data_IF_366957431849
#
_entry.id   IF_366957431849
#
_cell.length_a   1.000
_cell.length_b   1.000
_cell.length_c   1.000
_cell.angle_alpha   90.00
_cell.angle_beta   90.00
_cell.angle_gamma   90.00
#
_symmetry.space_group_name_H-M   'P 1'
#
loop_
_entity.id
_entity.type
_entity.pdbx_description
1 polymer ?
#
# COMPACT_ATOMS: atom_id res chain seq x y z
N UNK A 1 -47.49 -16.00 -25.14
CA UNK A 1 -46.42 -15.67 -24.53
C UNK A 1 -45.20 -15.30 -24.75
N UNK A 2 -44.70 -13.78 -24.25
CA UNK A 2 -43.45 -12.83 -24.49
C UNK A 2 -42.11 -14.16 -24.58
N UNK A 3 -41.54 -13.87 -25.53
CA UNK A 3 -39.68 -14.30 -25.18
C UNK A 3 -39.08 -13.33 -24.26
N UNK A 4 -38.35 -14.08 -23.23
CA UNK A 4 -37.12 -12.79 -22.93
C UNK A 4 -35.70 -13.85 -22.89
N UNK A 5 -35.12 -13.97 -24.21
CA UNK A 5 -33.64 -14.10 -23.75
C UNK A 5 -32.94 -13.29 -22.60
N UNK A 6 -32.38 -13.87 -21.82
CA UNK A 6 -31.38 -13.61 -21.17
C UNK A 6 -29.68 -13.56 -21.42
N UNK A 7 -29.22 -12.34 -21.77
CA UNK A 7 -27.53 -12.55 -22.35
C UNK A 7 -26.86 -13.47 -20.85
N UNK A 8 -25.79 -14.14 -21.10
CA UNK A 8 -24.97 -14.50 -20.20
C UNK A 8 -23.54 -12.95 -20.18
N UNK A 9 -23.86 -12.09 -19.63
CA UNK A 9 -22.54 -10.91 -19.10
C UNK A 9 -21.60 -11.38 -18.66
N UNK A 10 -20.16 -12.43 -19.55
CA UNK A 10 -19.12 -11.76 -19.00
C UNK A 10 -18.66 -10.67 -18.81
N UNK A 11 -18.17 -10.21 -17.74
CA UNK A 11 -17.30 -8.70 -17.89
C UNK A 11 -16.26 -9.51 -18.46
N UNK A 12 -15.78 -9.19 -19.84
CA UNK A 12 -14.45 -8.99 -20.18
C UNK A 12 -13.18 -8.21 -19.60
N UNK A 13 -12.74 -8.82 -18.87
CA UNK A 13 -11.31 -7.92 -18.16
C UNK A 13 -10.30 -8.56 -19.09
N UNK A 14 -10.17 -7.30 -19.89
CA UNK A 14 -8.78 -7.41 -20.73
C UNK A 14 -7.65 -7.25 -20.05
N UNK A 15 -6.85 -8.39 -19.67
CA UNK A 15 -5.51 -8.41 -18.89
C UNK A 15 -4.73 -8.07 -19.57
N UNK A 16 -4.30 -7.29 -20.15
CA UNK A 16 -2.66 -7.02 -20.60
C UNK A 16 -1.57 -7.26 -19.70
N UNK A 17 -1.39 -8.20 -19.55
CA UNK A 17 -0.12 -8.46 -18.86
C UNK A 17 1.04 -8.33 -19.57
N UNK A 18 1.96 -7.37 -20.06
CA UNK A 18 2.93 -6.85 -20.97
C UNK A 18 3.94 -7.68 -19.62
N UNK A 19 4.76 -8.59 -20.71
CA UNK A 19 6.35 -9.09 -20.04
C UNK A 19 7.17 -8.31 -20.17
N UNK A 20 8.27 -8.67 -19.21
CA UNK A 20 9.46 -7.64 -18.94
C UNK A 20 9.76 -7.52 -20.19
N UNK A 21 10.18 -6.61 -20.63
CA UNK A 21 11.78 -6.10 -21.80
C UNK A 21 12.53 -5.35 -21.03
N UNK A 22 13.88 -6.09 -21.21
CA UNK A 22 14.96 -5.83 -20.92
C UNK A 22 15.43 -4.09 -21.12
N UNK A 23 15.58 -3.31 -20.02
CA UNK A 23 16.34 -2.26 -19.72
C UNK A 23 17.75 -1.99 -20.34
N UNK A 24 17.98 -2.00 -21.06
CA UNK A 24 19.83 -1.47 -21.93
C UNK A 24 19.49 -1.28 -23.19
N UNK A 25 20.29 0.34 -23.93
CA UNK A 25 20.99 0.78 -24.69
C UNK A 25 20.67 2.47 -24.24
N UNK A 26 22.00 2.91 -24.74
CA UNK A 26 21.93 4.67 -24.72
C UNK A 26 22.32 5.46 -25.41
N UNK A 27 21.87 6.52 -25.55
CA UNK A 27 22.10 8.09 -26.51
C UNK A 27 20.62 8.60 -27.30
N UNK A 28 20.50 9.60 -26.40
CA UNK A 28 20.02 10.49 -27.14
C UNK A 28 20.04 11.54 -25.93
N UNK A 29 20.94 12.93 -26.42
CA UNK A 29 20.64 14.43 -25.92
C UNK A 29 19.17 14.66 -25.86
N UNK A 30 18.47 14.73 -24.61
CA UNK A 30 17.47 15.36 -25.03
C UNK A 30 17.84 16.87 -24.25
N UNK A 31 17.06 18.09 -24.98
CA UNK A 31 16.98 19.81 -24.38
C UNK A 31 15.76 19.85 -24.31
N UNK A 32 15.31 19.04 -22.64
CA UNK A 32 13.73 19.39 -22.15
C UNK A 32 13.81 21.02 -22.24
N UNK A 33 12.21 21.77 -21.70
CA UNK A 33 11.63 22.50 -21.85
C UNK A 33 12.01 22.77 -20.26
N UNK A 34 12.56 24.31 -20.72
CA UNK A 34 12.81 25.53 -19.01
C UNK A 34 11.53 25.24 -18.10
N UNK A 35 11.18 25.02 -17.30
CA UNK A 35 10.08 24.46 -16.52
C UNK A 35 9.89 26.08 -16.09
N UNK A 36 9.16 26.89 -16.01
CA UNK A 36 8.48 28.15 -15.27
C UNK A 36 7.76 27.40 -14.19
N UNK A 37 8.03 28.42 -13.08
CA UNK A 37 7.50 28.20 -11.89
C UNK A 37 6.36 29.05 -11.81
N UNK A 38 4.86 27.87 -12.19
CA UNK A 38 3.54 28.70 -11.61
C UNK A 38 2.29 27.78 -11.46
N UNK A 39 2.60 27.38 -11.10
CA UNK A 39 1.31 26.82 -9.94
C UNK A 39 1.22 26.11 -9.56
N UNK A 40 0.56 25.30 -8.99
CA UNK A 40 -0.82 24.25 -8.90
C UNK A 40 -1.28 24.03 -7.70
N UNK A 41 -2.25 24.63 -6.92
CA UNK A 41 -3.48 23.87 -6.32
C UNK A 41 -4.16 22.80 -6.71
N UNK A 42 -3.66 21.50 -6.54
CA UNK A 42 -4.52 20.62 -6.90
C UNK A 42 -4.42 19.55 -5.49
N UNK A 43 -4.77 20.06 -4.37
CA UNK A 43 -5.50 19.50 -3.64
C UNK A 43 -6.75 19.38 -3.37
N UNK A 44 -7.99 18.52 -4.36
CA UNK A 44 -9.26 18.23 -4.36
C UNK A 44 -9.55 17.75 -2.75
N UNK A 45 -11.04 18.69 -2.56
CA UNK A 45 -11.77 18.46 -1.76
C UNK A 45 -12.62 17.54 -1.72
N UNK A 46 -12.27 16.05 -1.48
CA UNK A 46 -12.86 15.10 -1.37
C UNK A 46 -13.72 15.40 0.04
N UNK A 47 -15.30 15.38 -0.35
CA UNK A 47 -15.90 15.12 0.76
C UNK A 47 -15.81 14.24 1.44
N UNK A 48 -16.29 14.05 3.03
CA UNK A 48 -15.88 13.20 4.16
C UNK A 48 -16.44 12.01 3.54
N UNK A 49 -17.76 12.08 2.54
CA UNK A 49 -18.51 10.45 2.74
C UNK A 49 -17.59 9.85 1.71
N UNK A 50 -17.36 10.73 0.24
CA UNK A 50 -16.37 10.03 -0.29
C UNK A 50 -14.93 9.35 -0.12
N UNK A 51 -14.56 9.97 0.97
CA UNK A 51 -13.11 9.43 1.61
C UNK A 51 -13.63 8.07 2.78
N UNK A 52 -14.78 7.90 3.07
CA UNK A 52 -15.72 7.07 4.19
C UNK A 52 -15.68 5.60 2.91
N UNK A 53 -16.68 6.15 1.66
CA UNK A 53 -17.16 5.54 0.82
C UNK A 53 -15.73 4.28 0.16
N UNK A 54 -14.30 5.52 -0.18
CA UNK A 54 -13.57 4.48 -0.50
C UNK A 54 -12.71 3.90 0.27
N UNK A 55 -11.87 3.91 1.69
CA UNK A 55 -11.86 3.44 2.82
C UNK A 55 -12.34 1.78 3.00
N UNK A 56 -14.28 2.42 2.89
CA UNK A 56 -14.85 1.10 3.20
C UNK A 56 -15.02 0.01 1.82
N UNK A 57 -14.48 0.11 0.95
CA UNK A 57 -14.34 -0.07 -0.21
C UNK A 57 -13.38 -0.87 -0.24
N UNK A 58 -12.25 -0.36 -0.38
CA UNK A 58 -10.63 -0.71 0.27
C UNK A 58 -11.01 -2.40 1.24
N UNK A 59 -10.89 -2.00 2.00
CA UNK A 59 -11.45 -2.38 3.69
C UNK A 59 -12.10 -4.11 2.77
N UNK A 60 -13.39 -4.08 2.58
CA UNK A 60 -13.91 -5.11 1.75
C UNK A 60 -13.21 -5.74 0.59
N UNK A 61 -12.57 -5.03 -0.37
CA UNK A 61 -11.63 -5.31 -1.25
C UNK A 61 -10.41 -6.23 -0.50
N UNK A 62 -9.82 -5.96 0.34
CA UNK A 62 -8.97 -6.28 0.65
C UNK A 62 -8.73 -7.86 1.96
N UNK A 63 -10.33 -7.63 2.81
CA UNK A 63 -11.12 -9.00 3.58
C UNK A 63 -11.16 -10.06 3.12
N UNK A 64 -11.88 -9.64 1.35
CA UNK A 64 -12.52 -10.78 0.48
C UNK A 64 -11.67 -10.89 -0.29
N UNK A 65 -10.45 -10.57 -0.82
CA UNK A 65 -9.35 -11.12 -1.82
C UNK A 65 -8.73 -11.69 -1.20
N UNK A 66 -8.10 -13.04 -1.30
CA UNK A 66 -7.15 -13.88 -0.89
C UNK A 66 -5.80 -13.37 -2.18
N UNK A 67 -4.70 -14.05 -1.79
CA UNK A 67 -3.70 -14.24 -2.37
C UNK A 67 -3.64 -15.60 -3.62
N UNK A 68 -3.84 -15.17 -4.74
CA UNK A 68 -4.03 -16.22 -5.96
C UNK A 68 -2.58 -16.37 -5.96
N UNK A 69 -2.08 -17.72 -6.99
CA UNK A 69 -0.88 -18.39 -6.97
C UNK A 69 0.03 -17.12 -7.51
N UNK A 70 -0.45 -16.09 -8.76
CA UNK A 70 0.31 -15.21 -9.68
C UNK A 70 1.02 -14.29 -8.38
N UNK A 71 -0.12 -14.14 -7.44
CA UNK A 71 0.39 -13.03 -6.31
C UNK A 71 1.73 -13.50 -5.46
N UNK A 72 1.45 -15.17 -5.16
CA UNK A 72 2.72 -15.52 -4.46
C UNK A 72 4.30 -15.72 -5.51
N UNK A 73 3.96 -16.02 -6.75
CA UNK A 73 5.23 -15.50 -8.27
C UNK A 73 5.56 -14.38 -7.97
N UNK A 74 4.62 -13.15 -7.70
CA UNK A 74 5.17 -11.99 -7.55
C UNK A 74 5.71 -11.26 -6.30
N UNK A 75 5.83 -12.33 -5.06
CA UNK A 75 6.38 -12.02 -3.84
C UNK A 75 7.96 -13.11 -4.42
N UNK A 76 7.93 -14.15 -4.65
CA UNK A 76 8.79 -14.77 -5.48
C UNK A 76 10.08 -14.19 -5.83
N UNK A 77 9.49 -13.22 -7.06
CA UNK A 77 10.80 -12.80 -7.80
C UNK A 77 10.89 -11.45 -7.46
N UNK A 78 10.30 -10.77 -6.32
CA UNK A 78 11.06 -9.53 -5.81
C UNK A 78 11.46 -9.64 -4.38
N UNK A 79 11.20 -10.37 -3.95
CA UNK A 79 11.37 -11.03 -2.76
C UNK A 79 12.65 -11.56 -2.25
N UNK A 80 13.59 -11.40 -1.42
CA UNK A 80 14.82 -12.56 -1.27
C UNK A 80 14.01 -13.78 0.21
N UNK A 81 15.03 -14.59 0.91
CA UNK A 81 14.26 -15.65 1.69
C UNK A 81 13.86 -14.96 2.99
N UNK A 82 14.93 -13.54 3.55
CA UNK A 82 14.51 -13.42 4.65
C UNK A 82 13.38 -12.18 4.46
N UNK A 83 13.13 -11.33 3.78
CA UNK A 83 11.76 -10.27 3.35
C UNK A 83 10.86 -11.51 2.93
N UNK A 84 10.88 -12.51 2.16
CA UNK A 84 9.95 -13.64 2.26
C UNK A 84 8.86 -13.72 3.59
N UNK A 85 9.88 -13.77 4.15
CA UNK A 85 9.53 -14.88 6.40
C UNK A 85 8.50 -12.94 7.08
N UNK A 86 9.30 -11.66 6.69
CA UNK A 86 8.39 -10.86 6.87
C UNK A 86 7.11 -10.43 6.06
N UNK A 87 7.17 -10.78 4.96
CA UNK A 87 5.75 -10.42 4.07
C UNK A 87 4.69 -11.45 4.45
N UNK A 88 5.68 -13.03 4.62
CA UNK A 88 3.96 -14.01 5.14
C UNK A 88 4.21 -13.82 6.28
N UNK A 89 4.52 -13.33 7.53
CA UNK A 89 4.42 -12.90 8.53
C UNK A 89 3.54 -12.01 8.92
N UNK A 90 2.76 -10.87 7.62
CA UNK A 90 1.92 -10.20 8.11
C UNK A 90 0.34 -10.93 7.88
N UNK A 91 -0.81 -10.30 8.25
CA UNK A 91 -2.00 -10.64 7.94
C UNK A 91 -2.34 -10.67 6.50
N UNK A 92 -3.19 -12.11 5.97
CA UNK A 92 -3.45 -12.65 4.93
C UNK A 92 -4.18 -11.45 4.43
N UNK A 93 -4.97 -10.60 4.74
CA UNK A 93 -5.87 -9.58 3.80
C UNK A 93 -4.40 -8.31 3.65
N UNK A 94 -3.51 -7.95 4.20
CA UNK A 94 -2.66 -7.21 4.39
C UNK A 94 -1.91 -7.51 3.54
N UNK A 95 -1.21 -9.18 3.12
CA UNK A 95 -0.19 -9.78 1.99
C UNK A 95 -1.17 -8.90 0.79
N UNK A 96 -2.54 -8.94 0.46
CA UNK A 96 -3.18 -9.01 -0.95
C UNK A 96 -3.43 -7.46 -0.99
N UNK A 97 -3.48 -6.93 0.20
CA UNK A 97 -3.25 -5.12 -0.47
C UNK A 97 -1.58 -4.88 -0.59
N UNK A 98 -0.84 -5.22 -0.14
CA UNK A 98 0.67 -5.20 -0.57
C UNK A 98 1.24 -5.64 -2.06
N UNK A 99 0.41 -6.82 -2.43
CA UNK A 99 0.56 -7.25 -3.42
C UNK A 99 -0.45 -6.45 -4.89
N UNK A 100 -1.07 -5.74 -4.59
CA UNK A 100 -2.15 -5.15 -5.44
C UNK A 100 -1.25 -3.43 -5.20
N UNK A 101 -0.77 -3.25 -4.19
CA UNK A 101 -0.10 -2.27 -4.50
C UNK A 101 1.45 -2.05 -5.15
N UNK A 102 1.88 -3.04 -4.78
CA UNK A 102 3.18 -3.29 -5.85
C UNK A 102 2.90 -3.56 -7.46
N UNK A 103 1.73 -3.85 -7.81
CA UNK A 103 1.40 -4.09 -9.48
C UNK A 103 1.00 -2.25 -9.54
N UNK A 104 0.71 -2.29 -8.89
CA UNK A 104 0.13 -0.08 -8.92
C UNK A 104 1.57 0.57 -9.41
N UNK A 105 2.44 0.40 -8.15
CA UNK A 105 3.65 0.96 -8.55
C UNK A 105 4.62 0.74 -9.83
N UNK A 106 4.42 -0.61 -9.94
CA UNK A 106 5.29 -1.04 -11.30
C UNK A 106 4.57 -0.56 -12.29
N UNK A 107 3.04 0.07 -12.38
CA UNK A 107 2.64 0.46 -13.56
C UNK A 107 2.75 1.94 -13.30
N UNK A 108 3.06 2.80 -12.48
CA UNK A 108 3.31 4.09 -12.02
C UNK A 108 4.44 4.76 -12.19
N UNK A 109 5.39 3.71 -12.26
CA UNK A 109 7.30 3.88 -11.94
C UNK A 109 7.73 3.33 -13.20
N UNK A 110 6.79 3.03 -14.23
CA UNK A 110 7.42 1.97 -15.56
C UNK A 110 8.02 2.96 -16.72
N UNK A 111 7.68 4.01 -16.39
CA UNK A 111 8.07 5.26 -17.65
C UNK A 111 9.16 6.31 -16.83
N UNK A 112 9.07 6.51 -15.76
CA UNK A 112 10.63 6.73 -14.65
C UNK A 112 11.24 6.49 -14.40
N UNK A 113 12.39 6.78 -15.79
CA UNK A 113 13.71 6.25 -15.61
C UNK A 113 14.73 6.40 -14.56
N UNK A 114 14.56 7.59 -13.21
CA UNK A 114 14.91 8.13 -12.17
C UNK A 114 14.77 7.26 -11.09
N UNK A 115 13.81 6.09 -11.09
CA UNK A 115 13.51 5.51 -10.28
C UNK A 115 13.86 4.04 -9.62
N UNK A 116 14.83 3.49 -9.10
CA UNK A 116 14.71 2.58 -8.89
C UNK A 116 13.29 1.34 -8.83
N UNK A 117 12.97 1.03 -9.85
CA UNK A 117 11.54 -0.26 -9.99
C UNK A 117 11.58 -1.09 -9.30
N UNK A 118 12.35 -1.61 -8.91
CA UNK A 118 12.61 -2.83 -8.03
C UNK A 118 12.60 -2.53 -6.57
N UNK A 119 13.68 -1.67 -6.25
CA UNK A 119 13.67 -0.89 -5.17
C UNK A 119 12.24 -0.67 -4.14
N UNK A 120 11.21 -0.02 -5.06
CA UNK A 120 9.96 0.61 -5.06
C UNK A 120 9.25 -0.39 -5.25
N UNK A 121 9.25 -1.84 -5.63
CA UNK A 121 8.19 -3.08 -5.71
C UNK A 121 8.55 -3.60 -5.08
N UNK A 122 9.79 -3.69 -3.89
CA UNK A 122 9.97 -4.57 -2.59
C UNK A 122 9.41 -3.62 -1.56
N UNK A 123 9.46 -2.13 -1.64
CA UNK A 123 9.24 -1.11 -0.72
C UNK A 123 7.48 -1.72 -0.65
N UNK A 124 6.73 -1.48 -2.03
CA UNK A 124 4.99 -1.70 -1.73
C UNK A 124 4.63 -3.07 -1.34
N UNK A 125 5.74 -3.82 -1.69
CA UNK A 125 5.22 -5.20 -0.99
C UNK A 125 5.59 -5.13 0.59
N UNK A 126 6.52 -4.61 1.49
CA UNK A 126 6.77 -4.44 2.91
C UNK A 126 6.73 -3.64 3.34
N UNK A 127 5.68 -2.56 3.06
CA UNK A 127 5.35 -1.07 3.94
C UNK A 127 4.73 -1.48 5.19
N UNK A 128 3.56 -2.60 5.04
CA UNK A 128 2.73 -2.66 5.39
C UNK A 128 3.27 -3.88 6.96
N UNK A 129 4.45 -4.43 7.04
CA UNK A 129 5.08 -5.66 7.56
C UNK A 129 4.75 -5.25 8.98
N UNK A 130 4.45 -3.94 9.56
CA UNK A 130 4.36 -3.72 11.21
C UNK A 130 2.69 -4.78 11.40
N UNK A 131 2.27 -4.71 10.17
CA UNK A 131 0.61 -5.42 10.63
C UNK A 131 0.68 -6.92 10.56
N UNK A 132 1.37 -7.42 12.02
CA UNK A 132 1.53 -8.98 11.79
C UNK A 132 -0.01 -9.40 12.29
N UNK A 133 0.30 -11.03 11.90
CA UNK A 133 -0.83 -11.98 11.71
C UNK A 133 -0.85 -12.06 13.39
N UNK A 134 -2.15 -12.26 13.45
CA UNK A 134 -2.97 -12.67 15.03
C UNK A 134 -3.20 -11.02 15.46
N UNK A 135 -2.52 -9.87 15.28
CA UNK A 135 -2.69 -8.37 16.20
C UNK A 135 -3.84 -7.97 15.45
N UNK A 136 -4.77 -8.05 14.90
CA UNK A 136 -5.74 -7.65 13.64
C UNK A 136 -7.31 -8.39 14.02
N UNK A 137 -8.07 -8.27 14.87
CA UNK A 137 -9.44 -8.37 14.97
C UNK A 137 -9.89 -8.43 13.65
N UNK A 138 -11.05 -8.71 12.86
CA UNK A 138 -11.38 -8.40 11.73
C UNK A 138 -12.27 -7.07 12.34
N UNK A 139 -13.50 -7.60 13.40
CA UNK A 139 -14.35 -6.30 13.77
C UNK A 139 -13.35 -4.91 14.10
N UNK A 140 -12.29 -5.39 14.81
CA UNK A 140 -11.50 -3.81 15.39
C UNK A 140 -10.94 -3.08 14.20
N UNK A 141 -10.68 -3.98 13.25
CA UNK A 141 -10.11 -3.13 11.65
C UNK A 141 -11.10 -2.66 11.16
N UNK A 142 -12.28 -3.03 11.15
CA UNK A 142 -13.44 -2.02 10.16
C UNK A 142 -13.64 -0.82 11.37
N UNK A 143 -13.75 -1.19 12.68
CA UNK A 143 -14.20 -0.02 13.79
C UNK A 143 -12.64 0.97 13.75
N UNK A 144 -11.86 0.89 13.44
CA UNK A 144 -10.47 1.54 13.18
C UNK A 144 -10.56 2.20 11.79
N UNK A 145 -11.21 1.68 10.66
CA UNK A 145 -11.29 2.31 9.64
C UNK A 145 -12.46 3.42 9.73
N UNK A 146 -13.28 3.11 10.55
CA UNK A 146 -14.73 4.18 10.71
C UNK A 146 -14.33 4.76 11.24
N UNK A 147 -13.76 4.81 12.60
CA UNK A 147 -13.19 5.77 13.69
C UNK A 147 -11.75 6.53 12.73
N UNK A 148 -10.66 6.39 12.14
CA UNK A 148 -9.76 7.01 11.76
C UNK A 148 -10.27 8.04 10.73
N UNK A 149 -11.33 7.42 10.05
CA UNK A 149 -11.95 8.33 9.04
C UNK A 149 -12.63 9.23 8.95
N UNK A 150 -12.98 8.82 10.57
CA UNK A 150 -14.52 10.09 10.82
C UNK A 150 -13.99 11.14 11.63
N UNK A 151 -12.78 10.42 12.80
CA UNK A 151 -12.30 11.48 13.65
C UNK A 151 -10.81 10.70 13.79
N UNK A 152 -9.84 11.08 13.30
CA UNK A 152 -8.66 10.99 13.10
C UNK A 152 -8.12 10.79 14.42
N UNK A 153 -8.50 12.13 15.20
CA UNK A 153 -8.17 12.61 16.73
C UNK A 153 -8.43 11.76 17.78
N UNK A 154 -9.67 11.16 17.49
CA UNK A 154 -10.34 9.65 18.38
C UNK A 154 -9.52 9.08 18.29
N UNK A 155 -9.09 8.25 16.75
CA UNK A 155 -8.42 7.00 16.73
C UNK A 155 -7.09 7.54 17.44
N UNK A 156 -6.39 8.16 17.31
CA UNK A 156 -4.92 8.48 17.85
C UNK A 156 -5.16 8.63 19.69
N UNK A 157 -6.19 8.92 20.34
CA UNK A 157 -6.78 8.44 21.94
C UNK A 157 -6.83 7.12 22.22
N UNK A 158 -7.44 6.65 20.86
CA UNK A 158 -7.34 5.03 21.62
C UNK A 158 -6.39 4.30 21.33
N UNK A 159 -5.08 4.86 20.26
CA UNK A 159 -3.69 4.05 20.23
C UNK A 159 -3.15 4.76 21.42
N UNK A 160 -3.25 5.66 22.31
CA UNK A 160 -2.23 6.11 23.23
C UNK A 160 -2.05 4.88 24.44
N UNK A 161 -0.60 4.89 24.73
CA UNK A 161 -0.48 3.85 26.07
C UNK A 161 -0.80 4.79 27.12
N UNK A 162 -1.52 3.29 27.86
CA UNK A 162 -2.21 3.39 28.77
C UNK A 162 -2.11 2.43 29.54
N UNK A 163 -2.39 2.07 30.92
CA UNK A 163 -1.97 1.00 32.08
C UNK A 163 -2.61 -0.09 31.37
N UNK A 164 -1.01 -1.20 31.04
CA UNK A 164 -0.84 -2.43 30.31
C UNK A 164 -1.65 -3.21 30.52
N UNK A 165 -2.22 -3.44 31.38
CA UNK A 165 -3.26 -4.88 32.18
C UNK A 165 -4.63 -4.95 31.95
N UNK A 166 -4.79 -5.94 31.35
CA UNK A 166 -6.62 -5.59 30.88
C UNK A 166 -6.82 -5.41 29.83
N UNK A 167 -6.13 -4.56 28.68
CA UNK A 167 -6.88 -4.24 27.76
C UNK A 167 -7.85 -4.87 26.85
N UNK A 168 -8.70 -4.37 25.79
CA UNK A 168 -9.30 -5.03 25.08
C UNK A 168 -8.39 -5.39 23.65
N UNK A 169 -8.56 -6.55 23.15
CA UNK A 169 -7.85 -6.26 21.73
C UNK A 169 -8.03 -5.45 20.51
N UNK A 170 -8.70 -4.45 20.87
CA UNK A 170 -9.08 -3.75 19.94
C UNK A 170 -8.34 -2.68 20.18
N UNK A 171 -7.69 -2.43 20.75
CA UNK A 171 -7.19 -0.87 21.36
C UNK A 171 -5.47 -1.22 20.70
N UNK A 172 -5.37 -1.98 20.92
CA UNK A 172 -3.77 -2.89 20.15
C UNK A 172 -4.32 -2.83 18.97
N UNK A 173 -5.37 -2.95 18.02
CA UNK A 173 -5.23 -2.65 16.39
C UNK A 173 -5.34 -1.16 16.36
N UNK A 174 -5.93 -0.38 16.80
CA UNK A 174 -5.52 1.20 16.73
C UNK A 174 -3.95 1.94 16.69
N UNK A 175 -3.63 0.85 18.13
CA UNK A 175 -1.86 1.22 18.46
C UNK A 175 -1.12 0.64 17.38
N UNK A 176 -1.35 -0.61 16.38
CA UNK A 176 -0.11 -0.91 15.21
C UNK A 176 -1.29 -0.36 13.87
N UNK A 177 -1.92 -0.24 13.54
CA UNK A 177 -2.38 1.15 12.46
C UNK A 177 -2.07 2.21 12.37
N UNK A 178 -1.78 2.92 13.54
CA UNK A 178 -1.19 4.12 13.82
C UNK A 178 0.30 4.11 13.45
N UNK A 179 1.02 3.18 14.22
CA UNK A 179 2.32 3.04 14.63
C UNK A 179 3.14 1.74 13.63
N UNK A 180 2.19 1.46 12.43
CA UNK A 180 2.90 0.01 11.88
C UNK A 180 3.86 0.62 11.36
N UNK A 181 4.36 1.90 10.44
CA UNK A 181 4.91 2.20 9.83
C UNK A 181 6.15 2.31 10.71
N UNK A 182 6.82 2.97 12.01
CA UNK A 182 7.63 2.28 12.90
C UNK A 182 7.89 1.11 13.22
N UNK A 183 6.81 0.47 13.10
CA UNK A 183 6.58 -0.95 14.24
C UNK A 183 7.76 -1.70 13.07
N UNK A 184 7.19 -1.90 11.37
CA UNK A 184 7.46 -2.45 10.18
C UNK A 184 9.20 -2.12 9.94
N UNK A 185 9.64 -0.39 10.16
CA UNK A 185 11.06 0.12 10.10
C UNK A 185 11.79 -1.12 10.98
N UNK A 186 11.60 -1.18 12.15
CA UNK A 186 12.12 -1.57 13.07
C UNK A 186 12.31 -2.92 12.85
N UNK A 187 11.12 -4.01 12.40
CA UNK A 187 11.57 -5.49 12.00
C UNK A 187 12.13 -5.42 10.52
N UNK A 188 11.92 -4.13 9.83
CA UNK A 188 13.10 -4.34 8.41
C UNK A 188 14.91 -4.44 9.16
N UNK A 189 15.01 -3.38 10.11
CA UNK A 189 16.24 -3.02 10.47
C UNK A 189 17.14 -4.26 11.19
N UNK A 190 15.96 -4.95 12.39
CA UNK A 190 16.22 -6.20 12.91
C UNK A 190 16.59 -7.21 12.08
N UNK A 191 16.06 -7.26 10.93
CA UNK A 191 15.89 -8.46 10.05
C UNK A 191 17.68 -7.77 9.21
N UNK A 192 17.71 -6.62 9.00
CA UNK A 192 19.32 -6.52 8.58
C UNK A 192 19.02 -5.97 6.86
N UNK A 193 17.53 -5.47 6.73
CA UNK A 193 17.07 -4.43 5.18
C UNK A 193 18.06 -3.46 4.73
N UNK A 194 18.18 -2.89 3.30
CA UNK A 194 18.67 -2.10 2.91
C UNK A 194 18.20 -0.95 3.69
N UNK A 195 18.99 0.36 3.84
CA UNK A 195 19.00 1.76 4.82
C UNK A 195 17.71 2.22 4.19
N UNK A 196 18.01 2.25 2.60
CA UNK A 196 17.09 2.80 1.45
C UNK A 196 15.39 2.28 2.41
N UNK A 197 15.48 0.75 1.77
CA UNK A 197 14.31 0.23 1.31
C UNK A 197 13.72 0.51 3.47
N UNK A 198 14.02 0.59 4.18
CA UNK A 198 13.76 0.70 5.75
C UNK A 198 13.36 2.19 5.63
N UNK A 199 14.02 3.11 5.07
CA UNK A 199 13.75 4.47 5.29
C UNK A 199 12.42 4.67 4.41
N UNK A 200 12.37 3.74 3.09
CA UNK A 200 10.85 4.11 2.45
C UNK A 200 9.37 3.50 3.44
N UNK A 201 9.84 2.38 3.72
CA UNK A 201 9.22 1.80 4.81
C UNK A 201 8.93 2.75 5.87
N UNK A 202 9.56 3.19 6.42
CA UNK A 202 9.10 4.24 7.49
C UNK A 202 8.62 5.63 7.07
N UNK A 203 8.41 5.74 5.95
CA UNK A 203 8.23 7.08 5.70
C UNK A 203 6.97 7.05 4.56
N UNK A 204 6.45 5.65 4.49
CA UNK A 204 5.47 5.63 3.67
C UNK A 204 4.13 6.28 3.59
N UNK A 205 3.44 7.09 5.00
CA UNK A 205 2.69 7.95 4.94
C UNK A 205 3.15 9.45 5.38
N UNK A 206 4.10 9.73 5.59
CA UNK A 206 4.83 10.86 5.60
C UNK A 206 4.51 11.88 4.26
N UNK A 207 3.77 12.52 4.20
CA UNK A 207 3.14 13.50 3.38
C UNK A 207 3.88 14.56 2.78
N UNK A 208 4.92 15.07 3.65
CA UNK A 208 5.70 15.98 3.55
C UNK A 208 7.06 15.55 2.84
N UNK A 209 7.13 14.46 3.00
CA UNK A 209 8.56 13.85 2.39
C UNK A 209 7.94 13.03 1.00
N UNK A 210 6.47 12.86 0.79
CA UNK A 210 6.45 12.58 -0.42
C UNK A 210 6.11 13.81 -1.18
N UNK A 211 5.66 14.73 -0.44
CA UNK A 211 5.72 16.33 -1.50
C UNK A 211 7.28 16.09 -2.33
N UNK A 212 8.43 15.96 -1.84
CA UNK A 212 9.37 15.89 -2.64
C UNK A 212 10.10 14.85 -3.23
N UNK A 213 10.01 13.44 -2.35
CA UNK A 213 10.60 12.39 -2.66
C UNK A 213 9.68 11.71 -3.67
N UNK A 214 9.93 11.14 -4.88
CA UNK A 214 9.10 10.58 -6.18
C UNK A 214 9.02 9.15 -6.02
N UNK A 215 10.08 8.70 -5.08
CA UNK A 215 9.18 7.51 -4.35
C UNK A 215 8.07 7.39 -3.43
N UNK A 216 8.52 8.22 -2.27
CA UNK A 216 7.50 7.74 -1.33
C UNK A 216 6.12 8.48 -1.50
N UNK A 217 5.94 9.22 -3.12
CA UNK A 217 4.62 9.87 -3.51
C UNK A 217 4.15 8.48 -4.38
N UNK A 218 5.03 7.77 -5.05
CA UNK A 218 4.27 6.69 -5.89
C UNK A 218 4.06 5.86 -5.24
N UNK A 219 5.02 5.52 -3.88
CA UNK A 219 4.63 4.61 -3.06
C UNK A 219 2.96 5.07 -2.01
N UNK A 220 3.31 5.98 -1.43
CA UNK A 220 2.03 6.68 -0.64
C UNK A 220 0.82 6.77 -1.87
N UNK A 221 0.48 6.73 -3.47
CA UNK A 221 -0.19 6.98 -4.85
C UNK A 221 -0.59 5.26 -4.63
N UNK A 222 0.00 4.23 -4.06
CA UNK A 222 -0.32 3.13 -4.50
C UNK A 222 -0.70 2.64 -3.21
N UNK A 223 -0.55 2.82 -2.04
CA UNK A 223 -1.58 2.49 -1.54
C UNK A 223 -2.53 3.03 -1.28
N UNK A 224 -3.04 4.02 -1.23
CA UNK A 224 -4.46 5.12 -1.72
C UNK A 224 -4.94 4.33 -2.76
N UNK A 225 -4.49 3.75 -3.48
CA UNK A 225 -5.60 3.12 -4.37
C UNK A 225 -5.89 1.55 -4.69
N UNK A 226 -5.15 0.68 -3.43
CA UNK A 226 -5.53 -0.56 -3.37
C UNK A 226 -6.60 -0.59 -1.91
#
# INVERSE_FOLDING_TARGET
MRFFKIFHYKPVFMIYWFRPHNCAGPGHQYQGPIYQNQGISYMSRQNLTTRIAKRIRQFIRAVFSRMEPEDHETVKNYLDPGEKRLFYGMDPAVQKHCVNAAGTVQLLSARIPEIDCQKLIKAALLHDIGKTRGNLNLLSRAGYVLVNTISPGLAARFAQKGPVTGLPGWRNTFYIHLYHDEIGAAMAEDAGLDEDLVFLLRNHHNKDLAAVSKELSLLLEADELN
#
